data_IF_906046580245
#
_entry.id   IF_906046580245
#
_cell.length_a   1.000
_cell.length_b   1.000
_cell.length_c   1.000
_cell.angle_alpha   90.00
_cell.angle_beta   90.00
_cell.angle_gamma   90.00
#
_symmetry.space_group_name_H-M   'P 1'
#
loop_
_entity.id
_entity.type
_entity.pdbx_description
1 polymer ?
#
# COMPACT_ATOMS: atom_id res chain seq x y z
N UNK A 1 18.15 -30.59 16.22
CA UNK A 1 16.29 -29.86 15.62
C UNK A 1 16.55 -28.38 16.25
N UNK A 2 17.43 -27.76 16.17
CA UNK A 2 17.50 -26.26 17.02
C UNK A 2 17.36 -25.02 15.52
N UNK A 3 18.06 -25.37 14.19
CA UNK A 3 18.17 -24.88 13.40
C UNK A 3 16.56 -24.87 12.47
N UNK A 4 16.37 -26.13 12.06
CA UNK A 4 14.87 -25.81 11.62
C UNK A 4 13.62 -24.95 11.79
N UNK A 5 13.38 -24.63 13.55
CA UNK A 5 12.42 -24.09 13.50
C UNK A 5 12.80 -22.20 13.43
N UNK A 6 14.21 -21.90 13.35
CA UNK A 6 14.71 -20.54 12.94
C UNK A 6 14.77 -19.91 11.16
N UNK A 7 14.75 -21.76 10.21
CA UNK A 7 14.43 -21.54 9.19
C UNK A 7 12.88 -20.93 8.60
N UNK A 8 11.67 -21.73 9.71
CA UNK A 8 10.35 -21.59 9.42
C UNK A 8 9.73 -20.21 10.01
N UNK A 9 10.95 -19.70 10.53
CA UNK A 9 10.49 -18.09 11.07
C UNK A 9 10.63 -17.03 10.55
N UNK A 10 12.20 -17.54 9.62
CA UNK A 10 12.42 -16.99 8.24
C UNK A 10 11.20 -16.73 7.32
N UNK A 11 10.28 -17.41 6.95
CA UNK A 11 9.28 -17.70 6.12
C UNK A 11 8.13 -17.02 6.26
N UNK A 12 8.09 -15.86 7.45
CA UNK A 12 7.00 -15.21 7.88
C UNK A 12 7.78 -14.23 8.21
N UNK A 13 8.48 -12.96 7.88
CA UNK A 13 9.13 -11.85 7.78
C UNK A 13 9.19 -11.43 6.57
N UNK A 14 7.88 -10.30 6.45
CA UNK A 14 7.70 -9.52 5.10
C UNK A 14 7.32 -9.90 3.74
N UNK A 15 6.44 -10.68 3.41
CA UNK A 15 5.54 -10.65 1.85
C UNK A 15 4.62 -9.73 2.51
N UNK A 16 4.29 -8.46 3.09
CA UNK A 16 3.58 -7.64 2.73
C UNK A 16 3.11 -7.70 1.13
N UNK A 17 2.47 -8.22 0.35
CA UNK A 17 1.83 -8.17 -0.68
C UNK A 17 1.19 -7.07 -1.10
N UNK A 18 1.72 -5.77 -1.26
CA UNK A 18 0.70 -4.61 -1.54
C UNK A 18 0.15 -4.53 -2.78
N UNK A 19 -1.23 -5.30 -2.56
CA UNK A 19 -1.99 -4.84 -4.04
C UNK A 19 -2.13 -3.44 -4.32
N UNK A 20 -1.59 -3.03 -5.85
CA UNK A 20 -1.39 -1.92 -6.22
C UNK A 20 -2.39 -1.50 -7.35
N UNK A 21 -2.85 -0.91 -7.78
CA UNK A 21 -4.39 -1.03 -8.74
C UNK A 21 -4.60 0.37 -9.12
N UNK A 22 -4.57 0.73 -10.33
CA UNK A 22 -5.30 2.14 -11.21
C UNK A 22 -4.14 2.90 -10.60
N UNK A 23 -2.93 2.67 -10.17
CA UNK A 23 -2.10 3.72 -10.35
C UNK A 23 -0.42 3.50 -11.59
N UNK A 24 -0.34 4.59 -12.14
CA UNK A 24 0.78 4.16 -13.25
C UNK A 24 2.10 3.63 -12.42
N UNK A 25 2.72 3.02 -13.28
CA UNK A 25 3.88 2.31 -13.06
C UNK A 25 4.82 2.17 -12.45
N UNK A 26 5.38 3.56 -12.62
CA UNK A 26 6.78 3.79 -11.88
C UNK A 26 5.94 4.53 -10.48
N UNK A 27 4.85 4.98 -10.30
CA UNK A 27 4.25 5.11 -8.90
C UNK A 27 3.95 3.84 -8.21
N UNK A 28 3.57 3.10 -8.84
CA UNK A 28 3.38 1.49 -8.38
C UNK A 28 4.86 0.72 -8.11
N UNK A 29 5.40 1.14 -8.69
CA UNK A 29 7.18 0.24 -8.38
C UNK A 29 7.62 0.97 -7.10
N UNK A 30 7.34 2.22 -7.38
CA UNK A 30 7.62 2.87 -5.89
C UNK A 30 7.19 2.12 -4.33
N UNK A 31 5.58 2.40 -4.29
CA UNK A 31 5.30 2.36 -3.76
C UNK A 31 5.20 0.86 -3.13
N UNK A 32 5.28 -0.53 -3.61
CA UNK A 32 5.85 -1.49 -3.79
C UNK A 32 7.38 -1.19 -3.01
N UNK A 33 7.84 -1.11 -3.78
CA UNK A 33 9.56 -1.37 -3.13
C UNK A 33 9.41 -0.59 -1.45
N UNK A 34 8.53 0.68 -1.23
CA UNK A 34 8.83 1.14 0.37
C UNK A 34 7.69 0.19 1.00
N UNK A 35 6.54 -0.28 0.59
CA UNK A 35 5.72 -1.56 1.61
C UNK A 35 7.17 -2.11 1.77
N UNK A 36 7.45 -2.74 0.55
CA UNK A 36 8.50 -4.30 0.79
C UNK A 36 9.83 -3.69 2.07
N UNK A 37 9.89 -2.74 1.97
CA UNK A 37 11.45 -2.44 2.81
C UNK A 37 10.27 -1.89 4.45
N UNK A 38 8.54 -2.33 4.45
CA UNK A 38 8.11 -1.67 5.71
C UNK A 38 8.11 -0.59 6.29
N UNK A 39 8.72 0.45 5.50
CA UNK A 39 8.69 1.76 5.78
C UNK A 39 7.79 2.42 5.69
N UNK A 40 6.65 2.17 5.39
CA UNK A 40 5.23 2.74 5.56
C UNK A 40 4.00 2.51 6.36
N UNK A 41 3.43 3.32 7.17
CA UNK A 41 2.77 3.02 8.21
C UNK A 41 1.33 3.21 7.65
N UNK A 42 0.40 1.88 7.97
CA UNK A 42 -1.03 2.09 7.77
C UNK A 42 -1.71 3.24 7.95
N UNK A 43 -1.31 4.50 8.40
CA UNK A 43 -1.91 5.56 8.33
C UNK A 43 -1.77 6.42 7.32
N UNK A 44 -0.68 5.71 6.82
CA UNK A 44 0.00 6.44 5.45
C UNK A 44 -0.69 6.11 4.10
N UNK A 45 -0.85 4.98 4.52
CA UNK A 45 -1.42 3.95 3.40
C UNK A 45 -2.78 4.64 3.32
N UNK A 46 -3.73 4.80 4.03
CA UNK A 46 -5.16 5.66 3.93
C UNK A 46 -5.07 6.85 3.46
N UNK A 47 -3.88 7.64 4.38
CA UNK A 47 -4.27 8.84 3.67
C UNK A 47 -3.77 9.11 2.07
N UNK A 48 -2.52 8.20 1.57
CA UNK A 48 -2.47 8.25 0.09
C UNK A 48 -3.71 7.25 -0.72
N UNK A 49 -4.75 6.61 -0.02
CA UNK A 49 -5.91 6.43 -0.78
C UNK A 49 -6.76 7.47 -0.92
N UNK A 50 -6.99 8.08 0.21
CA UNK A 50 -7.65 9.41 0.74
C UNK A 50 -7.37 10.57 -0.68
N UNK A 51 -6.01 10.61 -0.83
CA UNK A 51 -5.55 11.24 -1.64
C UNK A 51 -5.96 11.39 -3.00
N UNK A 52 -5.45 9.85 -3.74
CA UNK A 52 -5.83 9.22 -4.88
C UNK A 52 -7.49 9.15 -5.36
N UNK A 53 -7.85 8.83 -3.98
CA UNK A 53 -9.21 8.58 -4.43
C UNK A 53 -10.20 10.50 -4.91
N UNK A 54 -9.49 11.09 -4.59
CA UNK A 54 -9.97 12.45 -4.91
C UNK A 54 -9.84 12.77 -6.56
N UNK A 55 -8.66 12.27 -7.03
CA UNK A 55 -8.52 12.45 -8.19
C UNK A 55 -9.29 11.66 -9.00
N UNK A 56 -10.60 12.71 -9.97
CA UNK A 56 -11.71 12.32 -11.09
C UNK A 56 -11.07 11.77 -12.30
N UNK A 57 -9.23 12.43 -12.53
CA UNK A 57 -9.12 12.42 -13.94
C UNK A 57 -7.66 11.10 -13.76
N UNK A 58 -7.25 11.07 -14.87
CA UNK A 58 -5.65 10.12 -14.89
C UNK A 58 -4.60 10.63 -14.04
N UNK A 59 -3.94 9.63 -13.60
CA UNK A 59 -3.08 9.73 -12.75
C UNK A 59 -1.83 9.32 -13.00
N UNK A 60 -1.55 9.39 -14.53
CA UNK A 60 -0.35 9.65 -15.25
C UNK A 60 0.64 10.62 -14.76
N UNK A 61 -0.05 11.85 -14.39
CA UNK A 61 0.96 13.13 -14.19
C UNK A 61 2.22 12.69 -12.96
N UNK A 62 1.44 11.75 -12.07
CA UNK A 62 2.69 10.89 -10.90
C UNK A 62 3.60 10.41 -11.58
N UNK A 63 3.82 10.16 -12.60
CA UNK A 63 4.80 9.20 -12.80
C UNK A 63 5.87 10.59 -13.77
N UNK A 64 5.57 11.48 -14.04
CA UNK A 64 5.88 12.82 -14.56
C UNK A 64 6.16 13.51 -13.59
N UNK A 65 5.81 13.90 -11.93
CA UNK A 65 6.29 14.66 -11.20
C UNK A 65 7.24 13.71 -10.42
N UNK A 66 7.27 12.14 -10.43
CA UNK A 66 8.42 11.41 -10.08
C UNK A 66 9.35 11.50 -10.67
N UNK A 67 9.60 11.59 -12.13
CA UNK A 67 10.81 11.85 -13.10
C UNK A 67 11.70 13.07 -12.93
N UNK A 68 10.52 13.89 -12.97
CA UNK A 68 10.97 15.53 -12.79
C UNK A 68 11.81 15.48 -11.08
N UNK A 69 11.57 14.99 -9.99
CA UNK A 69 11.90 15.09 -8.77
C UNK A 69 12.59 14.10 -8.81
N UNK A 70 13.01 12.99 -9.50
CA UNK A 70 14.28 12.01 -9.84
C UNK A 70 15.19 13.44 -10.02
N UNK A 71 15.29 13.65 -11.14
CA UNK A 71 16.58 14.66 -11.79
C UNK A 71 16.60 15.39 -11.02
N UNK A 72 15.96 16.34 -10.43
CA UNK A 72 16.39 17.49 -9.42
C UNK A 72 17.25 16.74 -8.66
N UNK A 73 16.70 15.73 -7.97
CA UNK A 73 17.69 15.07 -7.01
C UNK A 73 18.88 15.09 -7.08
N UNK A 74 18.75 14.89 -8.39
CA UNK A 74 20.58 14.86 -9.07
C UNK A 74 21.55 16.14 -8.66
N UNK A 75 21.05 17.29 -8.36
CA UNK A 75 21.73 18.29 -7.91
C UNK A 75 22.12 17.75 -6.36
N UNK A 76 21.48 17.69 -5.58
CA UNK A 76 21.56 17.26 -3.96
C UNK A 76 22.72 15.89 -3.66
N UNK A 77 22.98 15.10 -5.16
CA UNK A 77 24.05 14.31 -4.71
C UNK A 77 25.16 15.03 -5.28
N UNK A 78 26.13 14.30 -4.80
CA UNK A 78 27.79 14.19 -4.58
C UNK A 78 27.93 14.63 -6.32
N UNK A 79 28.68 15.93 -6.74
CA UNK A 79 29.32 16.04 -8.07
C UNK A 79 29.76 14.92 -8.51
N UNK A 80 29.92 14.54 -9.66
CA UNK A 80 30.68 13.26 -10.16
C UNK A 80 31.14 13.19 -11.69
N UNK A 81 31.56 12.52 -12.10
CA UNK A 81 32.06 12.38 -13.32
C UNK A 81 31.48 13.40 -14.43
N UNK A 82 32.47 14.17 -15.09
CA UNK A 82 32.58 14.96 -16.09
C UNK A 82 32.33 14.58 -17.16
N UNK A 83 32.64 13.15 -17.25
CA UNK A 83 32.10 12.45 -18.92
C UNK A 83 32.33 10.97 -18.47
N UNK A 84 31.44 10.14 -19.66
CA UNK A 84 31.07 8.90 -19.08
C UNK A 84 31.48 8.50 -20.80
N UNK A 85 32.35 7.24 -20.27
CA UNK A 85 32.87 6.52 -21.41
C UNK A 85 32.23 5.17 -21.60
N UNK A 86 32.93 3.47 -22.23
CA UNK A 86 32.28 3.05 -22.21
C UNK A 86 32.37 1.71 -21.29
N UNK A 87 33.47 1.94 -20.35
CA UNK A 87 34.15 0.99 -19.23
C UNK A 87 33.35 1.51 -18.02
N UNK A 88 32.40 2.93 -17.89
CA UNK A 88 32.10 3.37 -17.04
C UNK A 88 30.48 2.73 -17.10
N UNK A 89 29.93 3.00 -18.27
CA UNK A 89 28.53 2.01 -18.91
C UNK A 89 29.02 0.67 -18.73
N UNK A 90 29.69 -0.19 -18.87
CA UNK A 90 30.03 -1.48 -18.39
C UNK A 90 29.64 -1.54 -17.03
N UNK A 91 30.73 -1.13 -15.90
CA UNK A 91 30.87 -1.17 -14.93
C UNK A 91 29.37 -0.82 -14.15
N UNK A 92 28.44 0.23 -14.77
CA UNK A 92 27.36 0.45 -14.50
C UNK A 92 26.10 -0.60 -14.44
N UNK A 93 26.59 -1.19 -15.75
CA UNK A 93 25.78 -2.40 -16.34
C UNK A 93 25.53 -3.47 -15.09
N UNK A 94 26.78 -3.77 -14.58
CA UNK A 94 27.41 -4.75 -14.14
C UNK A 94 26.62 -4.99 -12.55
N UNK A 95 26.70 -3.63 -11.62
CA UNK A 95 26.42 -2.83 -10.31
C UNK A 95 24.41 -2.94 -10.95
N UNK A 96 23.98 -2.58 -11.86
CA UNK A 96 22.84 -2.27 -12.03
C UNK A 96 22.05 -4.16 -11.80
N UNK A 97 22.41 -4.80 -12.78
CA UNK A 97 22.52 -6.05 -12.74
C UNK A 97 22.56 -7.04 -11.17
N UNK A 98 23.38 -6.14 -10.19
CA UNK A 98 23.06 -6.47 -8.38
C UNK A 98 22.38 -6.04 -7.98
N UNK A 99 21.41 -5.10 -8.12
CA UNK A 99 20.66 -4.41 -7.65
C UNK A 99 19.13 -5.95 -6.96
N UNK A 100 19.10 -6.13 -5.65
CA UNK A 100 17.95 -6.93 -5.54
C UNK A 100 16.58 -6.83 -6.40
N UNK A 101 15.89 -8.40 -6.55
CA UNK A 101 14.64 -8.17 -6.72
C UNK A 101 13.54 -7.40 -6.06
N UNK A 102 13.87 -7.18 -4.93
CA UNK A 102 13.17 -6.27 -3.93
C UNK A 102 12.94 -5.09 -4.31
N UNK A 103 13.78 -4.51 -4.94
CA UNK A 103 14.42 -2.91 -5.55
C UNK A 103 13.68 -2.52 -6.66
N UNK A 104 12.18 -3.14 -6.67
CA UNK A 104 11.92 -3.07 -8.66
C UNK A 104 11.86 -1.65 -8.95
N UNK A 105 11.60 -0.49 -7.83
CA UNK A 105 11.69 0.32 -8.17
C UNK A 105 12.45 1.40 -8.93
N UNK A 106 14.05 1.06 -7.56
CA UNK A 106 15.17 1.41 -7.93
C UNK A 106 15.97 1.12 -9.10
N UNK A 107 15.47 -0.52 -9.40
CA UNK A 107 15.92 -1.29 -10.57
C UNK A 107 15.67 -0.30 -11.95
N UNK A 108 14.31 -0.28 -12.26
CA UNK A 108 13.73 0.31 -13.00
C UNK A 108 14.13 1.44 -13.40
N UNK A 109 14.64 2.54 -12.55
CA UNK A 109 15.16 3.38 -12.77
C UNK A 109 16.89 3.88 -13.02
N UNK A 110 17.40 2.95 -12.51
CA UNK A 110 18.76 2.90 -13.23
C UNK A 110 18.63 1.73 -14.27
N UNK A 111 17.62 1.19 -14.75
CA UNK A 111 17.80 0.47 -16.05
C UNK A 111 17.64 1.36 -17.52
N UNK A 112 16.76 2.44 -16.77
CA UNK A 112 16.39 3.55 -17.76
C UNK A 112 17.76 4.74 -17.99
N UNK A 113 18.47 4.86 -16.54
CA UNK A 113 19.23 5.55 -16.89
C UNK A 113 20.41 4.76 -18.23
N UNK A 114 20.70 3.28 -17.32
CA UNK A 114 21.59 2.70 -18.53
C UNK A 114 21.09 3.10 -20.01
N UNK A 115 19.52 2.61 -20.34
CA UNK A 115 19.80 2.85 -21.44
C UNK A 115 19.86 3.75 -22.11
N UNK A 116 19.28 4.81 -21.26
CA UNK A 116 19.64 6.95 -22.21
C UNK A 116 21.54 6.57 -22.12
N UNK A 117 21.88 6.39 -21.08
CA UNK A 117 23.77 6.31 -21.20
C UNK A 117 23.81 5.56 -22.85
N UNK A 118 23.74 4.47 -22.80
CA UNK A 118 23.48 3.77 -24.46
C UNK A 118 23.39 4.57 -25.57
N UNK A 119 22.27 5.21 -25.55
CA UNK A 119 21.87 6.17 -27.14
C UNK A 119 23.11 7.09 -26.64
N UNK A 120 23.65 7.90 -25.69
CA UNK A 120 24.17 8.77 -25.55
C UNK A 120 25.79 8.85 -26.41
N UNK A 121 26.04 7.41 -25.89
CA UNK A 121 26.93 6.82 -26.42
C UNK A 121 27.75 6.23 -27.54
N UNK A 122 26.50 6.56 -28.12
CA UNK A 122 26.17 6.13 -30.13
C UNK A 122 26.18 7.51 -30.25
N UNK A 123 25.40 8.48 -29.88
CA UNK A 123 25.58 9.95 -30.57
C UNK A 123 26.80 10.27 -31.10
N UNK A 124 26.80 10.67 -32.31
CA UNK A 124 27.67 11.24 -32.65
C UNK A 124 28.36 12.71 -32.40
N UNK A 125 27.48 13.74 -31.84
CA UNK A 125 27.58 14.78 -31.21
C UNK A 125 27.98 14.83 -30.20
N UNK A 126 27.45 13.70 -29.04
CA UNK A 126 28.43 13.78 -27.82
C UNK A 126 29.75 12.52 -28.12
N UNK A 127 30.41 12.28 -29.62
CA UNK A 127 31.86 11.73 -29.90
C UNK A 127 32.83 14.04 -29.59
N UNK A 128 31.72 13.86 -30.58
CA UNK A 128 32.20 15.55 -30.58
C UNK A 128 32.52 16.40 -29.26
N UNK A 129 31.38 16.27 -28.61
CA UNK A 129 31.67 16.89 -26.74
C UNK A 129 32.83 16.09 -26.21
N UNK A 130 32.61 15.27 -26.64
CA UNK A 130 33.94 14.50 -25.28
C UNK A 130 35.21 15.13 -26.14
N UNK A 131 35.58 15.38 -27.87
CA UNK A 131 37.02 16.08 -28.00
C UNK A 131 37.33 17.14 -27.36
N UNK A 132 35.86 17.51 -27.55
CA UNK A 132 36.04 19.00 -27.13
C UNK A 132 36.69 19.52 -26.24
N UNK A 133 36.07 18.47 -24.94
CA UNK A 133 35.94 18.59 -23.96
C UNK A 133 37.54 18.64 -23.38
N UNK A 134 38.20 17.31 -24.10
CA UNK A 134 39.34 16.45 -23.63
C UNK A 134 40.57 17.69 -24.32
N UNK A 135 39.96 18.29 -25.15
CA UNK A 135 40.85 19.72 -26.05
C UNK A 135 40.55 21.26 -24.80
N UNK A 136 39.95 20.60 -23.59
CA UNK A 136 39.33 22.35 -22.38
C UNK A 136 39.12 23.28 -23.77
N UNK A 137 38.16 23.09 -24.89
CA UNK A 137 37.97 24.30 -25.57
C UNK A 137 36.43 24.40 -24.71
N UNK A 138 36.30 25.88 -25.21
CA UNK A 138 35.27 26.15 -24.94
C UNK A 138 33.89 25.89 -25.78
N UNK A 139 32.48 25.27 -25.03
CA UNK A 139 31.27 24.76 -25.30
C UNK A 139 31.09 26.20 -25.80
N UNK A 140 30.56 26.35 -27.12
CA UNK A 140 29.72 27.35 -27.37
C UNK A 140 28.42 27.13 -28.15
N UNK A 141 27.82 26.38 -28.35
CA UNK A 141 26.77 25.29 -29.50
C UNK A 141 26.01 25.24 -28.07
N UNK A 142 24.58 25.46 -28.40
CA UNK A 142 23.53 25.03 -27.37
C UNK A 142 23.23 23.53 -27.82
N UNK A 143 23.49 22.85 -28.42
CA UNK A 143 23.11 21.78 -28.69
C UNK A 143 24.57 21.02 -27.08
N UNK A 144 25.77 21.15 -27.32
CA UNK A 144 26.52 20.43 -27.05
C UNK A 144 26.61 21.27 -25.05
N UNK A 145 25.80 22.30 -24.59
CA UNK A 145 25.42 22.45 -23.66
C UNK A 145 24.47 21.47 -23.26
N UNK A 146 23.45 21.35 -24.14
CA UNK A 146 22.13 20.46 -23.34
C UNK A 146 22.90 18.79 -23.41
N UNK A 147 23.88 18.28 -23.86
CA UNK A 147 24.45 17.10 -23.34
C UNK A 147 25.13 16.96 -22.17
N UNK A 148 26.07 18.68 -21.74
CA UNK A 148 26.61 18.65 -20.50
C UNK A 148 25.74 18.91 -19.56
N UNK A 149 24.54 19.38 -19.83
CA UNK A 149 23.39 19.49 -19.02
C UNK A 149 22.76 17.86 -18.71
N UNK A 150 22.63 17.27 -19.23
CA UNK A 150 21.83 15.67 -19.41
C UNK A 150 23.27 14.90 -18.66
N UNK A 151 24.74 15.07 -19.09
CA UNK A 151 25.36 14.36 -18.12
C UNK A 151 25.16 15.06 -16.92
N UNK A 152 25.63 15.82 -16.50
CA UNK A 152 25.61 16.46 -15.17
C UNK A 152 24.42 16.25 -14.28
N UNK A 153 23.26 15.49 -14.93
CA UNK A 153 22.07 15.54 -14.04
C UNK A 153 21.90 13.80 -14.09
N UNK A 154 23.03 13.15 -14.75
CA UNK A 154 22.71 11.57 -14.69
C UNK A 154 24.13 11.04 -13.95
N UNK A 155 25.19 12.02 -14.18
CA UNK A 155 26.53 11.31 -13.53
C UNK A 155 26.40 11.27 -12.09
N UNK A 156 25.86 12.28 -10.83
CA UNK A 156 25.44 11.70 -9.71
C UNK A 156 24.89 10.66 -9.19
N UNK A 157 24.19 10.10 -10.20
CA UNK A 157 23.40 8.46 -9.74
C UNK A 157 24.02 8.02 -10.06
N UNK A 158 25.15 7.64 -11.32
CA UNK A 158 26.11 7.05 -11.65
C UNK A 158 27.27 6.32 -10.21
N UNK A 159 27.40 7.85 -9.88
CA UNK A 159 28.02 7.61 -8.81
C UNK A 159 27.50 6.88 -7.78
N UNK A 160 26.42 7.23 -7.28
CA UNK A 160 26.15 6.73 -5.99
C UNK A 160 25.85 4.96 -6.03
N UNK A 161 25.42 4.56 -7.48
CA UNK A 161 26.10 3.17 -7.24
C UNK A 161 27.23 2.87 -7.78
N UNK A 162 28.07 3.21 -8.19
CA UNK A 162 29.28 3.00 -8.54
C UNK A 162 30.13 2.73 -7.36
N UNK A 163 30.29 3.90 -6.25
CA UNK A 163 31.02 4.49 -5.56
C UNK A 163 30.74 4.02 -3.93
N UNK A 164 29.49 4.01 -3.88
CA UNK A 164 29.10 3.53 -2.34
C UNK A 164 29.26 2.01 -2.08
N UNK A 165 29.17 1.56 -1.37
CA UNK A 165 28.86 -0.03 -0.37
C UNK A 165 27.66 0.29 -0.57
N UNK A 166 27.28 -1.08 -0.89
CA UNK A 166 25.67 -1.82 -0.61
C UNK A 166 25.01 -1.36 -0.01
N UNK A 167 25.85 -1.33 1.41
CA UNK A 167 24.57 -0.60 2.91
C UNK A 167 24.26 0.63 2.39
N UNK A 168 25.58 1.38 2.20
CA UNK A 168 25.71 3.05 2.11
C UNK A 168 24.11 3.16 0.77
N UNK A 169 24.88 2.45 -0.41
CA UNK A 169 23.89 2.55 -1.60
C UNK A 169 22.20 2.42 -0.63
N UNK A 170 22.05 1.25 -0.89
CA UNK A 170 20.54 0.67 0.17
C UNK A 170 19.95 2.24 0.98
N UNK A 171 20.64 2.16 1.96
CA UNK A 171 20.42 3.81 2.88
C UNK A 171 20.09 4.84 1.91
N UNK A 172 20.75 5.47 1.16
CA UNK A 172 21.08 6.66 0.25
C UNK A 172 19.67 6.67 -0.40
N UNK A 173 19.29 5.81 -1.21
CA UNK A 173 18.38 5.15 -2.05
C UNK A 173 17.18 4.97 -1.32
N UNK A 174 16.96 4.70 -0.56
CA UNK A 174 15.49 4.42 0.66
C UNK A 174 15.43 5.80 1.22
N UNK A 175 16.44 6.48 1.75
CA UNK A 175 15.76 8.36 2.14
C UNK A 175 15.59 9.04 1.25
N UNK A 176 15.94 8.43 -0.11
CA UNK A 176 15.61 9.45 -1.72
C UNK A 176 14.79 8.60 -1.90
N UNK A 177 13.86 7.85 -2.02
CA UNK A 177 12.54 6.66 -2.04
C UNK A 177 11.54 7.37 -1.25
N UNK A 178 11.98 7.10 -0.29
CA UNK A 178 10.78 8.12 1.03
C UNK A 178 10.22 9.87 0.31
N UNK A 179 11.30 10.47 0.47
CA UNK A 179 11.64 11.46 0.22
C UNK A 179 10.66 11.99 -1.08
N UNK A 180 10.89 10.94 -2.22
CA UNK A 180 10.02 10.91 -3.56
C UNK A 180 8.44 11.01 -3.36
N UNK A 181 8.20 9.70 -2.05
CA UNK A 181 7.08 9.62 -2.30
C UNK A 181 6.48 10.75 -0.95
N UNK A 182 6.80 11.33 -0.38
CA UNK A 182 6.58 12.66 0.47
C UNK A 182 6.26 14.02 -0.31
N UNK A 183 7.19 13.86 -1.40
CA UNK A 183 6.92 14.96 -2.53
C UNK A 183 6.01 14.89 -3.33
N UNK A 184 5.55 13.44 -3.85
CA UNK A 184 4.20 13.10 -4.86
C UNK A 184 2.94 13.10 -3.55
N UNK A 185 2.88 13.07 -2.29
CA UNK A 185 1.62 12.83 -1.41
C UNK A 185 1.67 14.45 -1.00
N UNK A 186 2.50 15.59 -0.81
CA UNK A 186 2.30 16.81 -0.88
C UNK A 186 1.95 17.97 -2.51
N UNK A 187 2.49 17.26 -3.16
CA UNK A 187 1.86 17.62 -4.20
C UNK A 187 0.59 18.04 -5.06
N UNK A 188 0.26 15.83 -4.53
CA UNK A 188 -0.85 16.02 -4.63
C UNK A 188 -1.79 15.76 -3.44
N UNK A 189 -1.61 16.44 -2.64
CA UNK A 189 -2.50 17.25 -1.47
C UNK A 189 -3.19 18.56 -1.78
N UNK A 190 -2.00 19.31 -2.84
CA UNK A 190 -2.34 20.74 -3.01
C UNK A 190 -2.91 20.85 -4.43
N UNK A 191 -2.56 19.94 -5.14
CA UNK A 191 -3.61 19.29 -6.38
C UNK A 191 -4.95 19.39 -5.92
N UNK A 192 -5.44 18.53 -5.03
CA UNK A 192 -6.74 18.30 -4.81
C UNK A 192 -7.34 19.19 -3.22
N UNK A 193 -6.71 20.45 -2.81
CA UNK A 193 -7.08 21.47 -1.79
C UNK A 193 -7.45 22.54 -3.89
N UNK A 194 -6.78 22.39 -4.32
CA UNK A 194 -7.03 23.59 -5.85
C UNK A 194 -8.72 23.13 -6.81
N UNK A 195 -8.52 21.76 -6.35
CA UNK A 195 -9.45 21.00 -7.13
C UNK A 195 -10.85 21.19 -6.59
N UNK A 196 -12.07 21.90 -7.20
CA UNK A 196 -13.27 22.33 -6.66
C UNK A 196 -14.24 20.68 -6.26
N UNK A 197 -13.63 19.67 -7.06
CA UNK A 197 -13.82 18.57 -7.18
C UNK A 197 -13.68 17.69 -5.86
N UNK A 198 -14.68 17.58 -4.94
CA UNK A 198 -15.16 16.90 -3.72
C UNK A 198 -15.91 15.73 -4.42
N UNK A 199 -15.52 14.53 -5.31
CA UNK A 199 -15.83 13.20 -5.25
C UNK A 199 -14.83 12.07 -4.10
N UNK A 200 -15.75 12.13 -2.89
CA UNK A 200 -15.06 11.20 -2.09
C UNK A 200 -15.33 10.00 -2.71
N UNK A 201 -15.16 9.41 -3.40
CA UNK A 201 -15.13 7.82 -3.60
C UNK A 201 -14.17 6.90 -2.95
N UNK A 202 -14.72 5.92 -2.52
CA UNK A 202 -14.17 5.05 -1.29
C UNK A 202 -13.21 4.06 -2.25
N UNK A 203 -12.63 4.63 -3.39
CA UNK A 203 -11.69 3.76 -3.85
C UNK A 203 -10.35 3.19 -3.22
N UNK A 204 -10.17 2.15 -3.18
CA UNK A 204 -8.42 1.79 -2.70
C UNK A 204 -7.53 1.54 -3.94
N UNK A 205 -6.38 2.17 -3.72
CA UNK A 205 -5.17 1.91 -4.85
C UNK A 205 -4.61 1.41 -4.49
N UNK A 206 -4.16 1.49 -2.61
CA UNK A 206 -3.22 0.49 -2.12
C UNK A 206 -4.27 -0.45 -1.03
N UNK A 207 -3.45 -1.53 -0.96
CA UNK A 207 -3.89 -2.39 -0.28
C UNK A 207 -3.14 -3.83 -0.03
N UNK A 208 -3.08 -3.35 1.40
CA UNK A 208 -2.12 -4.65 2.15
C UNK A 208 -2.81 -5.97 2.06
N UNK A 209 -2.32 -7.05 1.34
CA UNK A 209 -2.68 -8.41 1.66
C UNK A 209 -2.38 -8.80 2.85
N UNK A 210 -3.16 -9.49 3.56
CA UNK A 210 -2.62 -10.40 4.43
C UNK A 210 -2.93 -11.64 3.86
N UNK A 211 -1.58 -12.44 3.25
CA UNK A 211 -1.15 -13.82 2.96
C UNK A 211 -2.14 -14.58 4.09
N UNK A 212 -2.21 -14.62 5.37
CA UNK A 212 -2.60 -15.52 6.17
C UNK A 212 -4.31 -15.62 6.07
N UNK A 213 -5.02 -14.55 5.44
CA UNK A 213 -6.51 -14.34 5.44
C UNK A 213 -6.59 -14.67 4.16
N UNK A 214 -5.96 -14.36 2.71
CA UNK A 214 -6.26 -15.16 1.60
C UNK A 214 -6.14 -16.97 1.71
N UNK A 215 -4.93 -17.32 2.00
CA UNK A 215 -4.96 -18.43 2.33
C UNK A 215 -6.15 -19.37 3.20
N UNK A 216 -6.15 -18.35 4.21
CA UNK A 216 -7.92 -18.98 5.34
C UNK A 216 -9.23 -18.99 4.13
N UNK A 217 -9.06 -17.81 3.53
CA UNK A 217 -10.33 -17.80 2.18
C UNK A 217 -10.26 -18.66 1.22
N UNK A 218 -8.95 -18.93 0.99
CA UNK A 218 -8.75 -20.32 -0.32
C UNK A 218 -9.30 -21.33 0.53
N UNK A 219 -8.85 -21.99 1.58
CA UNK A 219 -8.78 -23.19 2.23
C UNK A 219 -10.65 -23.04 3.00
N UNK A 220 -11.43 -21.67 2.99
CA UNK A 220 -12.68 -22.10 3.52
C UNK A 220 -13.39 -21.91 1.69
N UNK A 221 -13.18 -21.50 0.94
CA UNK A 221 -13.32 -21.31 -0.45
C UNK A 221 -13.86 -23.16 -0.83
N UNK A 222 -12.90 -23.86 -0.60
CA UNK A 222 -13.58 -24.93 -1.17
C UNK A 222 -14.14 -25.94 0.08
N UNK A 223 -14.23 -25.32 1.08
CA UNK A 223 -15.26 -26.08 2.39
C UNK A 223 -16.67 -25.03 2.04
N UNK A 224 -17.60 -26.49 1.34
CA UNK A 224 -19.26 -25.70 1.07
C UNK A 224 -19.49 -26.36 2.64
N UNK A 225 -19.65 -25.48 3.43
CA UNK A 225 -20.16 -25.65 4.91
C UNK A 225 -21.41 -25.53 4.36
N UNK A 226 -22.14 -26.66 4.10
CA UNK A 226 -23.95 -26.81 4.22
C UNK A 226 -24.48 -26.42 5.66
N UNK A 227 -24.51 -24.60 5.70
CA UNK A 227 -24.74 -24.16 6.87
C UNK A 227 -26.13 -24.52 7.29
N UNK A 228 -26.92 -24.90 6.25
CA UNK A 228 -28.38 -24.80 6.62
C UNK A 228 -28.35 -26.81 6.99
N UNK A 229 -29.30 -27.02 7.77
CA UNK A 229 -29.43 -28.67 7.63
C UNK A 229 -30.52 -28.74 6.67
N UNK A 230 -30.45 -29.95 6.00
CA UNK A 230 -30.72 -30.31 4.67
C UNK A 230 -32.62 -29.99 5.06
N UNK A 231 -33.11 -29.14 4.49
CA UNK A 231 -35.03 -28.76 4.39
C UNK A 231 -35.07 -30.52 4.93
N UNK A 232 -36.42 -30.20 6.13
CA UNK A 232 -36.81 -31.57 6.70
C UNK A 232 -37.62 -32.17 5.31
N UNK A 233 -38.00 -33.25 4.88
CA UNK A 233 -38.85 -33.50 3.98
C UNK A 233 -39.95 -33.28 4.81
N UNK A 234 -40.70 -33.05 5.41
CA UNK A 234 -41.95 -32.70 6.18
C UNK A 234 -42.36 -31.39 6.41
N UNK A 235 -41.30 -30.49 6.01
CA UNK A 235 -41.36 -29.01 5.67
C UNK A 235 -42.35 -28.64 5.05
N UNK A 236 -43.46 -28.48 5.42
CA UNK A 236 -44.57 -27.41 4.10
C UNK A 236 -44.14 -25.98 4.50
N UNK A 237 -43.62 -25.06 3.27
CA UNK A 237 -43.34 -23.85 3.75
C UNK A 237 -45.22 -23.45 3.52
N UNK A 238 -45.33 -22.62 4.61
CA UNK A 238 -46.44 -21.80 4.73
C UNK A 238 -47.05 -21.14 3.40
N UNK A 239 -47.94 -21.21 2.88
CA UNK A 239 -48.70 -20.47 2.07
C UNK A 239 -48.90 -18.66 1.48
N UNK A 240 -48.66 -18.43 3.09
CA UNK A 240 -48.74 -17.15 3.16
C UNK A 240 -47.62 -16.72 4.41
N UNK A 241 -46.77 -15.74 4.16
CA UNK A 241 -46.27 -15.47 5.48
C UNK A 241 -47.37 -15.38 6.53
N UNK A 242 -46.93 -15.41 8.09
CA UNK A 242 -47.82 -14.61 8.83
C UNK A 242 -48.04 -12.98 8.41
N UNK A 243 -48.69 -12.31 8.66
CA UNK A 243 -49.00 -10.60 8.51
C UNK A 243 -48.10 -9.95 9.46
N UNK A 244 -46.98 -9.56 9.26
CA UNK A 244 -46.45 -8.84 10.34
C UNK A 244 -46.92 -7.88 11.19
N UNK A 245 -47.10 -8.85 12.29
CA UNK A 245 -48.20 -7.63 13.44
C UNK A 245 -47.00 -6.47 13.79
N UNK A 246 -47.20 -5.28 13.66
CA UNK A 246 -46.60 -3.97 13.88
C UNK A 246 -46.78 -3.63 15.74
N UNK A 247 -46.83 -4.87 16.51
CA UNK A 247 -47.14 -4.84 17.94
C UNK A 247 -45.86 -4.30 18.59
N UNK A 248 -44.83 -3.34 18.22
CA UNK A 248 -44.10 -3.18 18.55
C UNK A 248 -43.88 -1.56 18.33
N UNK A 249 -45.48 -1.64 19.37
CA UNK A 249 -45.65 0.02 19.72
C UNK A 249 -44.77 0.25 21.10
N UNK A 250 -43.81 1.38 20.88
CA UNK A 250 -42.97 1.61 22.36
C UNK A 250 -44.31 1.97 23.10
N UNK A 251 -44.10 1.55 24.35
CA UNK A 251 -45.20 1.97 25.55
C UNK A 251 -44.79 3.21 25.96
N UNK A 252 -45.54 4.45 25.44
CA UNK A 252 -45.49 5.36 25.84
C UNK A 252 -45.63 5.24 27.66
N UNK A 253 -44.78 5.79 28.12
CA UNK A 253 -44.46 5.85 30.03
C UNK A 253 -45.18 6.19 30.68
N UNK A 254 -46.95 6.07 30.25
CA UNK A 254 -47.78 6.69 30.94
C UNK A 254 -49.26 5.85 30.56
N UNK A 255 -49.47 4.78 29.85
CA UNK A 255 -50.64 3.91 30.01
C UNK A 255 -50.20 1.99 30.67
N UNK A 256 -49.78 1.77 31.36
CA UNK A 256 -51.17 1.57 32.28
C UNK A 256 -51.72 -0.27 31.81
N UNK A 257 -51.43 -1.39 32.35
CA UNK A 257 -52.27 -2.02 32.94
C UNK A 257 -53.10 -2.35 33.90
N UNK A 258 -53.98 -2.14 33.80
CA UNK A 258 -55.37 -2.00 35.30
C UNK A 258 -55.52 -0.78 35.99
N UNK A 259 -55.01 0.53 35.41
CA UNK A 259 -55.44 2.12 36.33
C UNK A 259 -54.63 2.60 36.83
N UNK A 260 -53.46 1.87 37.51
CA UNK A 260 -52.91 2.37 38.63
C UNK A 260 -51.18 2.74 38.26
N UNK A 261 -50.26 3.64 38.31
CA UNK A 261 -48.99 3.47 37.92
C UNK A 261 -48.31 2.98 38.53
N UNK A 262 -47.38 1.90 37.78
CA UNK A 262 -46.76 1.29 38.52
C UNK A 262 -45.21 1.57 39.00
N UNK A 263 -45.61 1.93 40.35
CA UNK A 263 -44.40 2.66 41.03
C UNK A 263 -43.40 1.55 41.67
N UNK A 264 -42.03 2.02 41.67
CA UNK A 264 -40.55 1.25 41.38
C UNK A 264 -40.41 -0.05 42.07
N UNK A 265 -41.74 0.08 43.30
CA UNK A 265 -41.31 -1.24 43.89
C UNK A 265 -41.81 -2.11 43.33
N UNK A 266 -42.63 -2.43 42.62
CA UNK A 266 -43.57 -3.90 41.64
C UNK A 266 -42.47 -3.79 40.41
N UNK A 267 -41.88 -2.85 40.13
CA UNK A 267 -40.98 -3.48 38.80
C UNK A 267 -39.57 -4.07 39.99
N UNK A 268 -39.27 -3.95 40.68
CA UNK A 268 -37.95 -4.70 41.33
C UNK A 268 -38.43 -4.87 43.22
N UNK A 269 -38.71 -6.45 43.32
CA UNK A 269 -39.54 -6.87 44.28
C UNK A 269 -38.58 -6.86 45.09
N UNK A 270 -38.53 -6.76 46.97
CA UNK A 270 -37.02 -6.87 47.63
C UNK A 270 -36.82 -8.29 47.04
N UNK A 271 -35.13 -8.48 47.69
CA UNK A 271 -35.03 -9.38 47.29
C UNK A 271 -35.63 -10.80 48.62
N UNK A 272 -36.09 -11.78 47.82
CA UNK A 272 -36.73 -12.93 49.44
C UNK A 272 -35.32 -13.02 50.01
N UNK A 273 -35.74 -13.04 51.49
CA UNK A 273 -34.84 -13.25 52.08
C UNK A 273 -34.36 -14.78 51.92
N UNK A 274 -35.65 -16.19 51.99
CA UNK A 274 -34.92 -16.95 51.69
C UNK A 274 -34.27 -17.30 50.31
N UNK A 275 -34.06 -16.79 49.74
CA UNK A 275 -33.35 -17.37 48.41
C UNK A 275 -31.57 -17.57 48.68
N UNK A 276 -30.99 -18.97 48.25
CA UNK A 276 -29.48 -19.23 48.95
C UNK A 276 -29.72 -19.75 47.07
N UNK A 277 -28.45 -18.56 46.87
CA UNK A 277 -27.76 -19.05 45.18
C UNK A 277 -27.31 -20.53 45.74
N UNK A 278 -27.69 -21.37 44.05
CA UNK A 278 -27.28 -22.74 43.83
C UNK A 278 -25.77 -22.63 44.22
N UNK A 279 -25.47 -23.85 45.38
CA UNK A 279 -23.89 -23.81 45.19
C UNK A 279 -23.10 -24.62 43.85
N UNK A 280 -23.41 -25.04 42.67
CA UNK A 280 -23.23 -25.60 41.19
C UNK A 280 -24.27 -25.05 40.57
N UNK A 281 -23.88 -24.37 39.43
CA UNK A 281 -25.00 -24.01 38.19
C UNK A 281 -25.55 -25.13 37.65
N UNK A 282 -27.05 -25.30 37.54
CA UNK A 282 -27.38 -26.13 36.90
C UNK A 282 -26.84 -26.43 35.27
N UNK A 283 -26.80 -28.05 35.00
CA UNK A 283 -26.27 -28.14 33.77
C UNK A 283 -27.23 -27.58 32.88
N UNK A 284 -26.64 -27.62 31.42
CA UNK A 284 -27.41 -26.60 30.40
C UNK A 284 -28.62 -28.23 29.82
N UNK A 285 -29.78 -27.88 29.79
CA UNK A 285 -30.43 -28.59 29.52
C UNK A 285 -30.75 -28.65 28.26
N UNK A 286 -30.38 -29.43 27.20
CA UNK A 286 -30.48 -29.11 25.54
C UNK A 286 -31.79 -29.33 24.86
N UNK A 287 -33.28 -29.73 26.68
CA UNK A 287 -34.51 -29.77 25.99
C UNK A 287 -35.28 -28.53 26.01
N UNK A 288 -34.98 -27.76 25.03
CA UNK A 288 -36.05 -26.82 24.84
C UNK A 288 -37.41 -27.26 24.39
N UNK A 289 -38.43 -27.82 25.13
CA UNK A 289 -39.90 -28.08 24.49
C UNK A 289 -39.81 -29.45 24.20
N UNK A 290 -40.24 -29.75 26.06
CA UNK A 290 -40.89 -31.36 25.67
C UNK A 290 -41.92 -31.51 27.49
N UNK A 291 -42.75 -30.51 27.45
CA UNK A 291 -44.18 -30.48 28.31
C UNK A 291 -45.02 -31.02 27.46
N UNK A 292 -45.69 -31.95 27.72
CA UNK A 292 -47.38 -32.57 27.65
C UNK A 292 -47.71 -32.15 29.74
#
# INVERSE_FOLDING_TARGET
MKYLISLLFFLNVNAIDVKITKLPKLTSNLLKEICFENQLADRDIDSYNLIFSQYTSDLTFLDNLLLKSILIKSSDLKKSYKMIDQKLFDLARDRINQIPSSKIFTKTIYQSFLNDLGELLTDPEYRNFVLLYKQNQRINTNSLKTFENKIRMLTPWLRLILESTPEEFTKSINEINLSLLERIKKASGFITRTSEIKNLTKEKFIEKIDQGLEKAKEEIAGLAFEVAPAPNPNYVPPKELPQGVDDWIPVDDSIIEDGLPLTKDRLFPEPDPDYVPPKVLPKPVDKWGDQD
#
